data_IF_175953741417
#
_entry.id   IF_175953741417
#
_cell.length_a   1.000
_cell.length_b   1.000
_cell.length_c   1.000
_cell.angle_alpha   90.00
_cell.angle_beta   90.00
_cell.angle_gamma   90.00
#
_symmetry.space_group_name_H-M   'P 1'
#
loop_
_entity.id
_entity.type
_entity.pdbx_description
1 polymer ?
#
# COMPACT_ATOMS: atom_id res chain seq x y z
N UNK A 1 57.24 6.45 59.25
CA UNK A 1 56.19 5.94 59.55
C UNK A 1 55.38 6.35 57.97
N UNK A 2 54.76 5.49 57.16
CA UNK A 2 54.65 5.66 55.90
C UNK A 2 53.22 6.20 55.47
N UNK A 3 52.86 7.42 55.03
CA UNK A 3 51.74 7.78 54.77
C UNK A 3 50.95 7.24 53.63
N UNK A 4 50.17 6.23 53.12
CA UNK A 4 49.57 5.84 52.11
C UNK A 4 48.17 6.99 51.62
N UNK A 5 48.99 7.31 50.00
CA UNK A 5 47.80 8.23 49.74
C UNK A 5 46.71 7.20 48.93
N UNK A 6 45.62 7.07 48.81
CA UNK A 6 44.91 6.34 48.18
C UNK A 6 44.31 7.26 47.13
N UNK A 7 44.09 6.95 45.77
CA UNK A 7 43.48 7.14 44.70
C UNK A 7 42.60 7.37 44.68
N UNK A 8 41.01 7.72 44.68
CA UNK A 8 40.10 7.77 43.75
C UNK A 8 39.98 7.93 42.58
N UNK A 9 40.21 6.92 41.80
CA UNK A 9 39.80 7.12 40.39
C UNK A 9 38.50 7.16 39.63
N UNK A 10 37.65 8.08 39.92
CA UNK A 10 36.21 8.73 39.22
C UNK A 10 36.12 8.31 37.87
N UNK A 11 35.06 7.09 37.87
CA UNK A 11 34.62 6.43 36.43
C UNK A 11 33.52 7.42 35.97
N UNK A 12 33.87 8.08 34.89
CA UNK A 12 32.98 9.02 34.00
C UNK A 12 32.15 7.98 33.27
N UNK A 13 31.03 7.74 33.34
CA UNK A 13 29.69 7.23 32.70
C UNK A 13 30.00 7.86 31.79
N UNK A 14 30.48 7.40 30.33
CA UNK A 14 29.74 8.66 29.56
C UNK A 14 28.50 7.66 29.06
N UNK A 15 27.22 8.24 29.07
CA UNK A 15 26.31 7.87 28.52
C UNK A 15 26.38 8.47 27.02
N UNK A 16 26.34 7.30 26.32
CA UNK A 16 26.60 7.15 24.65
C UNK A 16 25.06 7.38 24.31
N UNK A 17 24.80 8.65 23.69
CA UNK A 17 23.04 8.42 23.27
C UNK A 17 22.84 7.24 22.49
N UNK A 18 21.36 6.78 22.49
CA UNK A 18 21.26 5.55 21.65
C UNK A 18 21.17 6.44 20.69
N UNK A 19 21.53 5.84 19.68
CA UNK A 19 21.72 6.62 18.49
C UNK A 19 20.38 5.42 17.96
N UNK A 20 19.21 5.85 17.35
CA UNK A 20 17.87 5.33 16.82
C UNK A 20 18.27 4.97 15.06
N UNK A 21 18.29 3.89 15.48
CA UNK A 21 18.51 3.01 14.60
C UNK A 21 18.17 3.56 13.25
N UNK A 22 19.01 3.69 12.35
CA UNK A 22 18.70 4.26 11.04
C UNK A 22 17.77 3.24 10.04
N UNK A 23 16.53 3.41 9.95
CA UNK A 23 15.64 2.42 8.77
C UNK A 23 16.72 1.74 7.62
N UNK A 24 16.70 0.61 7.72
CA UNK A 24 17.59 -0.50 6.80
C UNK A 24 17.19 0.17 5.28
N UNK A 25 18.08 -0.33 4.51
CA UNK A 25 17.90 -0.39 3.07
C UNK A 25 16.85 -0.43 2.62
N UNK A 26 16.04 0.60 1.60
CA UNK A 26 14.84 0.65 0.58
C UNK A 26 14.25 -0.09 -0.06
N UNK A 27 14.54 -1.66 1.13
CA UNK A 27 13.61 -1.95 -0.09
C UNK A 27 11.71 -2.62 0.50
N UNK A 28 11.15 -2.47 0.03
CA UNK A 28 9.55 -2.80 0.14
C UNK A 28 9.84 -4.18 0.98
N UNK A 29 8.88 -4.19 2.14
CA UNK A 29 8.76 -6.16 2.51
C UNK A 29 8.13 -6.99 1.67
N UNK A 30 8.84 -8.23 1.00
CA UNK A 30 8.40 -8.76 0.50
C UNK A 30 6.74 -9.31 0.67
N UNK A 31 5.79 -9.66 -0.25
CA UNK A 31 4.84 -10.87 0.18
C UNK A 31 5.24 -11.75 0.50
N UNK A 32 4.44 -12.40 1.97
CA UNK A 32 4.58 -13.07 2.75
C UNK A 32 3.70 -14.66 2.03
N UNK A 33 4.31 -15.82 1.81
CA UNK A 33 3.28 -17.00 1.88
C UNK A 33 1.96 -17.01 2.92
N UNK A 34 0.86 -16.91 2.12
CA UNK A 34 -0.20 -17.61 2.87
C UNK A 34 -0.54 -19.14 2.87
N UNK A 35 -1.35 -19.69 4.21
CA UNK A 35 -1.24 -20.91 4.30
C UNK A 35 -2.96 -20.64 4.25
N UNK A 36 -2.77 -21.95 3.01
CA UNK A 36 -4.53 -22.18 2.56
C UNK A 36 -5.20 -23.58 2.90
N UNK A 37 -4.17 -23.84 3.96
CA UNK A 37 -4.81 -25.31 4.35
C UNK A 37 -6.24 -25.54 4.38
N UNK A 38 -6.46 -24.97 5.96
CA UNK A 38 -8.03 -24.88 6.59
C UNK A 38 -8.89 -24.46 5.56
N UNK A 39 -8.33 -23.58 4.56
CA UNK A 39 -9.53 -23.12 3.44
C UNK A 39 -9.63 -24.10 2.56
N UNK A 40 -9.13 -24.91 1.96
CA UNK A 40 -9.09 -25.79 0.60
C UNK A 40 -9.94 -26.22 0.00
N UNK A 41 -11.02 -26.84 0.59
CA UNK A 41 -11.96 -27.67 0.75
C UNK A 41 -13.36 -26.63 0.27
N UNK A 42 -13.19 -25.23 0.67
CA UNK A 42 -13.80 -24.04 0.53
C UNK A 42 -13.71 -23.36 -0.71
N UNK A 43 -12.37 -23.35 -1.55
CA UNK A 43 -11.78 -22.47 -2.37
C UNK A 43 -12.65 -22.72 -3.39
N UNK A 44 -13.11 -21.66 -4.53
CA UNK A 44 -13.62 -21.97 -5.84
C UNK A 44 -12.36 -21.23 -6.52
N UNK A 45 -12.44 -22.11 -7.52
CA UNK A 45 -11.17 -21.38 -8.90
C UNK A 45 -11.94 -21.17 -10.18
N UNK A 46 -11.29 -19.93 -10.28
CA UNK A 46 -11.62 -19.39 -11.87
C UNK A 46 -10.61 -18.79 -12.24
N UNK A 47 -11.07 -18.74 -13.20
CA UNK A 47 -10.14 -18.39 -14.75
C UNK A 47 -10.64 -17.76 -15.88
N UNK A 48 -10.05 -16.28 -16.32
CA UNK A 48 -10.64 -15.46 -17.62
C UNK A 48 -9.74 -15.84 -18.65
N UNK A 49 -10.38 -15.66 -19.72
CA UNK A 49 -9.44 -15.51 -20.88
C UNK A 49 -8.40 -14.98 -21.41
N UNK A 50 -7.88 -14.16 -20.67
CA UNK A 50 -6.52 -13.11 -20.75
C UNK A 50 -5.41 -13.92 -19.90
N UNK A 51 -5.89 -15.11 -19.10
CA UNK A 51 -4.96 -15.92 -18.48
C UNK A 51 -4.68 -15.47 -16.87
N UNK A 52 -5.53 -14.62 -16.50
CA UNK A 52 -6.07 -14.17 -14.72
C UNK A 52 -6.45 -15.63 -14.14
N UNK A 53 -6.09 -15.98 -13.08
CA UNK A 53 -6.62 -17.06 -12.30
C UNK A 53 -6.44 -16.41 -10.94
N UNK A 54 -8.06 -17.03 -10.47
CA UNK A 54 -8.77 -16.09 -8.84
C UNK A 54 -9.09 -17.35 -8.22
N UNK A 55 -9.18 -17.05 -7.26
CA UNK A 55 -8.71 -17.90 -6.01
C UNK A 55 -9.92 -17.51 -5.02
N UNK A 56 -11.10 -17.77 -4.82
CA UNK A 56 -12.21 -16.95 -3.90
C UNK A 56 -12.42 -18.31 -2.80
N UNK A 57 -12.38 -17.46 -1.63
CA UNK A 57 -13.22 -17.90 -0.48
C UNK A 57 -14.22 -16.95 -0.09
N UNK A 58 -15.57 -17.16 -0.86
CA UNK A 58 -16.68 -16.45 -0.76
C UNK A 58 -17.70 -16.69 0.66
N UNK A 59 -17.34 -17.87 1.22
CA UNK A 59 -18.58 -18.32 2.22
C UNK A 59 -17.57 -18.64 3.73
N UNK A 60 -16.88 -17.56 4.26
CA UNK A 60 -16.45 -17.79 5.80
C UNK A 60 -17.31 -18.03 6.83
N UNK A 61 -16.97 -19.19 7.19
CA UNK A 61 -17.76 -19.26 9.01
C UNK A 61 -17.73 -17.89 9.56
N UNK A 62 -18.97 -17.92 10.42
CA UNK A 62 -19.30 -16.51 11.20
C UNK A 62 -17.85 -15.90 11.88
N UNK A 63 -17.61 -15.05 11.96
CA UNK A 63 -16.04 -14.43 11.76
C UNK A 63 -14.90 -14.30 11.66
N UNK A 64 -15.28 -15.38 10.40
CA UNK A 64 -14.08 -15.41 9.62
C UNK A 64 -14.58 -14.51 7.95
N UNK A 65 -13.19 -13.75 7.51
CA UNK A 65 -13.31 -13.07 6.15
C UNK A 65 -13.17 -13.99 5.30
N UNK A 66 -14.11 -13.03 4.21
CA UNK A 66 -13.72 -13.82 2.96
C UNK A 66 -12.63 -13.18 2.01
N UNK A 67 -12.09 -14.12 1.45
CA UNK A 67 -10.46 -14.20 0.70
C UNK A 67 -11.08 -13.95 -0.76
N UNK A 68 -9.91 -13.09 -1.53
CA UNK A 68 -9.43 -13.67 -3.06
C UNK A 68 -8.13 -13.14 -2.90
N UNK A 69 -7.78 -14.06 -4.14
CA UNK A 69 -6.52 -14.43 -4.53
C UNK A 69 -6.64 -14.23 -5.85
N UNK A 70 -4.98 -13.38 -6.57
CA UNK A 70 -5.41 -13.30 -8.23
C UNK A 70 -4.06 -12.98 -8.53
N UNK A 71 -4.01 -13.68 -9.69
CA UNK A 71 -2.54 -13.46 -10.47
C UNK A 71 -2.46 -14.09 -12.03
N UNK A 72 -1.33 -13.13 -12.63
CA UNK A 72 -1.23 -13.87 -14.40
C UNK A 72 -0.87 -15.12 -14.37
N UNK A 73 0.01 -16.07 -13.44
CA UNK A 73 1.04 -16.85 -12.94
C UNK A 73 0.54 -17.46 -12.18
N UNK A 74 1.83 -18.46 -11.51
CA UNK A 74 1.43 -19.59 -10.60
C UNK A 74 1.82 -18.44 -9.21
N UNK A 75 1.94 -17.46 -9.03
CA UNK A 75 1.84 -16.47 -7.71
C UNK A 75 0.29 -15.80 -8.05
N UNK A 76 -0.25 -16.18 -6.60
CA UNK A 76 -1.24 -15.04 -6.71
C UNK A 76 -1.71 -14.66 -4.93
N UNK A 77 -1.54 -13.05 -5.36
CA UNK A 77 -1.64 -12.55 -4.32
C UNK A 77 -3.16 -11.86 -3.52
N UNK A 78 -3.25 -11.83 -2.52
CA UNK A 78 -4.32 -11.42 -1.88
C UNK A 78 -4.93 -10.33 -1.60
N UNK A 79 -6.25 -10.32 -2.16
CA UNK A 79 -6.59 -8.96 -2.29
C UNK A 79 -7.10 -8.89 -1.58
N UNK A 80 -6.99 -7.08 -1.14
CA UNK A 80 -7.50 -6.27 0.48
C UNK A 80 -9.03 -6.19 0.05
N UNK A 81 -9.90 -6.66 1.24
CA UNK A 81 -11.26 -6.79 0.64
C UNK A 81 -11.81 -5.52 1.56
N UNK A 82 -12.62 -4.99 0.77
CA UNK A 82 -13.20 -3.55 1.06
C UNK A 82 -15.06 -3.59 1.11
N UNK A 83 -15.34 -4.88 1.06
CA UNK A 83 -17.09 -5.05 1.49
C UNK A 83 -17.41 -6.39 0.90
N UNK A 84 -18.99 -7.13 1.30
CA UNK A 84 -19.10 -8.09 0.92
C UNK A 84 -20.51 -7.95 0.85
N UNK A 85 -21.41 -8.24 -0.47
CA UNK A 85 -23.13 -9.01 -0.65
C UNK A 85 -23.36 -9.99 -1.04
N UNK A 86 -24.65 -10.25 -0.59
CA UNK A 86 -25.23 -11.11 -1.41
C UNK A 86 -26.32 -11.51 -1.08
N UNK A 87 -27.60 -11.83 -2.42
CA UNK A 87 -28.54 -12.07 -2.34
C UNK A 87 -28.91 -13.31 -2.60
N UNK A 88 -29.33 -14.10 -1.66
CA UNK A 88 -29.65 -15.26 -1.63
C UNK A 88 -28.23 -16.05 -2.32
N UNK A 89 -28.39 -16.29 -4.04
CA UNK A 89 -27.28 -17.29 -4.44
C UNK A 89 -26.05 -16.17 -5.11
N UNK A 90 -26.38 -14.83 -5.98
CA UNK A 90 -26.00 -13.96 -6.08
C UNK A 90 -24.87 -13.90 -4.78
N UNK A 91 -23.58 -13.45 -5.00
CA UNK A 91 -22.43 -12.20 -4.01
C UNK A 91 -21.71 -11.65 -5.01
N UNK A 92 -20.99 -10.81 -4.32
CA UNK A 92 -19.93 -9.49 -4.32
C UNK A 92 -19.10 -9.85 -3.67
N UNK A 93 -17.34 -9.52 -3.83
CA UNK A 93 -16.66 -9.62 -3.00
C UNK A 93 -15.90 -8.28 -3.90
N UNK A 94 -15.97 -6.92 -2.76
CA UNK A 94 -15.70 -5.60 -3.53
C UNK A 94 -14.30 -5.76 -2.44
N UNK A 95 -12.80 -5.54 -3.63
CA UNK A 95 -11.98 -5.49 -3.04
C UNK A 95 -10.87 -4.20 -3.65
N UNK A 96 -10.18 -3.72 -2.88
CA UNK A 96 -9.08 -1.83 -3.22
C UNK A 96 -8.73 -2.09 -4.63
N UNK A 97 -9.09 -1.58 -5.06
CA UNK A 97 -8.24 -1.27 -6.49
C UNK A 97 -7.78 0.34 -6.93
N UNK A 98 -7.16 0.59 -6.55
CA UNK A 98 -6.49 2.07 -6.10
C UNK A 98 -6.37 2.85 -8.05
N UNK A 99 -6.63 1.98 -9.04
CA UNK A 99 -6.53 2.46 -10.52
C UNK A 99 -7.90 2.89 -10.61
N UNK A 100 -8.89 2.32 -10.60
CA UNK A 100 -10.37 2.93 -10.46
C UNK A 100 -10.39 4.10 -9.84
N UNK A 101 -11.39 5.58 -10.86
CA UNK A 101 -11.74 6.11 -10.39
C UNK A 101 -13.14 6.54 -9.31
N UNK A 102 -12.88 7.45 -8.30
CA UNK A 102 -13.96 7.90 -7.53
C UNK A 102 -14.23 6.86 -6.77
N UNK A 103 -12.77 6.24 -6.03
CA UNK A 103 -13.00 5.70 -5.18
C UNK A 103 -13.50 4.00 -5.23
N UNK A 104 -14.30 3.89 -6.43
CA UNK A 104 -14.92 2.71 -6.61
C UNK A 104 -14.04 0.88 -6.47
N UNK A 105 -14.49 0.69 -5.98
CA UNK A 105 -13.56 -0.62 -5.35
C UNK A 105 -14.17 -1.93 -6.77
N UNK A 106 -12.95 -2.63 -7.65
CA UNK A 106 -13.07 -3.82 -7.70
C UNK A 106 -13.81 -4.84 -7.38
N UNK A 107 -14.56 -5.83 -8.83
CA UNK A 107 -15.20 -6.80 -7.67
C UNK A 107 -15.30 -8.35 -8.28
N UNK A 108 -15.35 -9.48 -7.52
CA UNK A 108 -15.40 -10.62 -8.15
C UNK A 108 -16.84 -11.08 -7.44
N UNK A 109 -18.11 -11.18 -8.78
CA UNK A 109 -19.35 -11.20 -8.67
C UNK A 109 -19.92 -12.53 -9.10
N UNK A 110 -21.00 -12.80 -8.19
CA UNK A 110 -21.59 -14.13 -9.33
C UNK A 110 -22.96 -13.79 -8.84
N UNK A 111 -23.34 -13.38 -9.98
CA UNK A 111 -25.07 -12.82 -10.83
C UNK A 111 -25.68 -13.92 -10.39
N UNK A 112 -27.22 -13.81 -10.34
CA UNK A 112 -28.08 -14.33 -10.41
C UNK A 112 -28.31 -15.70 -11.63
N UNK A 113 -28.11 -15.29 -12.40
CA UNK A 113 -27.90 -16.01 -13.26
C UNK A 113 -27.35 -17.25 -13.13
N UNK A 114 -26.19 -17.26 -12.26
CA UNK A 114 -25.00 -18.36 -11.74
C UNK A 114 -24.02 -18.01 -12.63
N UNK A 115 -23.48 -16.93 -13.17
CA UNK A 115 -22.42 -16.81 -14.41
C UNK A 115 -21.28 -15.90 -13.05
N UNK A 116 -19.95 -15.73 -12.83
CA UNK A 116 -18.94 -15.31 -12.62
C UNK A 116 -18.17 -14.11 -13.53
N UNK A 117 -18.21 -12.98 -12.69
CA UNK A 117 -17.30 -12.09 -13.24
C UNK A 117 -16.09 -11.49 -12.58
N UNK A 118 -15.60 -10.72 -13.18
CA UNK A 118 -14.37 -9.62 -12.56
C UNK A 118 -15.18 -8.47 -13.08
N UNK A 119 -15.13 -7.23 -12.05
CA UNK A 119 -15.96 -6.26 -12.26
C UNK A 119 -14.39 -5.18 -11.99
N UNK A 120 -14.33 -4.07 -12.94
CA UNK A 120 -13.03 -3.52 -12.80
C UNK A 120 -13.98 -1.96 -13.66
N UNK A 121 -14.64 -1.28 -12.73
CA UNK A 121 -15.43 -0.26 -14.05
C UNK A 121 -15.58 -0.33 -15.04
N UNK A 122 -16.07 -1.40 -15.65
CA UNK A 122 -16.63 -1.58 -16.84
C UNK A 122 -15.89 -1.43 -18.33
N UNK A 123 -14.56 -1.00 -18.38
CA UNK A 123 -13.49 -0.93 -19.06
C UNK A 123 -12.54 -2.40 -19.31
N UNK A 124 -12.15 -3.05 -18.01
CA UNK A 124 -11.31 -4.39 -18.15
C UNK A 124 -12.50 -5.01 -17.39
N UNK A 125 -13.08 -5.29 -17.34
CA UNK A 125 -14.41 -6.56 -16.96
C UNK A 125 -14.28 -7.92 -17.83
N UNK A 126 -14.14 -8.75 -17.23
CA UNK A 126 -13.75 -10.32 -17.60
C UNK A 126 -14.96 -11.41 -17.11
N UNK A 127 -15.38 -12.07 -17.53
CA UNK A 127 -16.29 -13.03 -17.92
C UNK A 127 -15.54 -14.49 -16.97
N UNK A 128 -16.02 -14.77 -15.72
CA UNK A 128 -14.88 -15.68 -15.40
C UNK A 128 -15.36 -17.44 -15.64
N UNK A 129 -14.73 -18.05 -15.52
CA UNK A 129 -14.68 -19.55 -15.86
C UNK A 129 -14.28 -20.16 -14.63
N UNK A 130 -15.75 -21.55 -14.21
CA UNK A 130 -14.91 -22.24 -12.90
C UNK A 130 -14.54 -22.95 -12.94
N UNK A 131 -13.14 -23.13 -12.27
CA UNK A 131 -12.43 -24.58 -12.61
C UNK A 131 -13.19 -25.13 -11.72
N UNK A 132 -13.14 -26.36 -12.10
CA UNK A 132 -13.70 -27.62 -10.97
C UNK A 132 -12.72 -28.81 -10.59
N UNK A 133 -12.94 -29.78 -9.85
CA UNK A 133 -12.31 -31.03 -9.90
C UNK A 133 -10.47 -31.29 -9.83
N UNK A 134 -10.25 -32.34 -10.14
CA UNK A 134 -8.56 -32.40 -10.58
C UNK A 134 -7.83 -30.61 -10.74
N UNK A 135 -8.72 -30.78 -11.91
CA UNK A 135 -7.45 -28.91 -12.24
C UNK A 135 -7.45 -28.06 -11.19
N UNK A 136 -8.72 -27.94 -10.67
CA UNK A 136 -8.83 -27.34 -9.00
C UNK A 136 -7.53 -27.66 -8.09
N UNK A 137 -8.04 -28.23 -7.80
CA UNK A 137 -7.01 -28.95 -6.86
C UNK A 137 -5.73 -28.70 -7.60
N UNK A 138 -5.06 -29.15 -8.65
CA UNK A 138 -3.27 -28.65 -9.06
C UNK A 138 -3.11 -27.25 -9.13
N UNK A 139 -4.04 -26.75 -9.52
CA UNK A 139 -4.10 -25.54 -9.11
C UNK A 139 -3.53 -24.76 -7.66
N UNK A 140 -4.79 -25.66 -6.71
CA UNK A 140 -4.59 -24.92 -5.05
C UNK A 140 -3.01 -25.69 -4.59
N UNK A 141 -2.45 -26.58 -5.24
CA UNK A 141 -1.45 -27.38 -4.94
C UNK A 141 -0.25 -26.59 -5.38
N UNK A 142 -0.01 -26.62 -6.58
CA UNK A 142 0.90 -26.05 -7.09
C UNK A 142 1.34 -24.31 -7.19
N UNK A 143 0.65 -23.55 -7.51
CA UNK A 143 0.13 -22.29 -6.89
C UNK A 143 1.02 -21.55 -5.47
N UNK A 144 1.87 -20.38 -5.79
CA UNK A 144 1.84 -19.78 -4.35
C UNK A 144 0.91 -18.21 -4.34
N UNK A 145 0.19 -19.02 -2.89
CA UNK A 145 -0.39 -17.56 -1.94
C UNK A 145 0.41 -16.62 -1.40
N UNK A 146 0.31 -15.75 -1.56
CA UNK A 146 1.03 -14.49 -1.15
C UNK A 146 0.13 -13.51 -0.51
N UNK A 147 0.61 -12.94 0.76
CA UNK A 147 0.06 -11.63 1.32
C UNK A 147 -0.23 -10.73 -0.01
N UNK A 148 -1.17 -8.93 0.23
CA UNK A 148 -1.07 -8.76 -0.80
C UNK A 148 0.06 -7.29 -1.22
N UNK A 149 0.44 -7.70 -2.80
CA UNK A 149 1.70 -7.40 -3.17
C UNK A 149 1.59 -5.75 -3.01
N UNK A 150 0.52 -5.15 -2.70
CA UNK A 150 0.63 -3.88 -2.22
C UNK A 150 0.78 -3.41 -0.66
N UNK A 151 2.16 -3.09 -0.37
CA UNK A 151 2.40 -3.31 1.16
C UNK A 151 2.64 -1.65 1.44
N UNK A 152 2.05 -0.49 0.43
CA UNK A 152 1.98 1.02 1.05
C UNK A 152 0.99 1.60 0.65
N UNK A 153 0.67 3.01 1.55
CA UNK A 153 -0.46 3.97 1.12
C UNK A 153 0.28 4.87 1.20
N UNK A 154 -0.73 5.98 0.30
CA UNK A 154 -0.55 7.10 -0.21
C UNK A 154 -0.89 7.80 1.42
N UNK A 155 0.03 8.57 1.66
CA UNK A 155 0.60 9.59 3.11
C UNK A 155 0.30 11.15 2.43
N UNK A 156 0.72 11.77 1.51
CA UNK A 156 0.73 12.87 1.16
C UNK A 156 1.12 12.83 -0.11
N UNK A 157 0.16 13.64 -0.77
CA UNK A 157 -0.01 14.27 -2.25
C UNK A 157 -0.12 16.09 -2.06
N UNK A 158 0.86 16.59 -3.09
CA UNK A 158 0.90 18.00 -3.07
C UNK A 158 1.13 18.18 -4.79
N UNK A 159 0.77 19.14 -5.17
CA UNK A 159 1.60 20.19 -6.57
C UNK A 159 1.77 20.95 -6.36
N UNK A 160 2.75 22.15 -7.11
CA UNK A 160 3.34 23.44 -7.36
C UNK A 160 2.54 23.68 -8.56
N UNK A 161 2.30 25.18 -9.15
CA UNK A 161 1.34 25.82 -10.13
C UNK A 161 2.30 25.29 -11.31
N UNK A 162 3.56 25.00 -11.41
CA UNK A 162 4.12 24.70 -12.53
C UNK A 162 3.86 22.87 -12.92
N UNK A 163 3.60 21.78 -12.14
CA UNK A 163 2.99 20.70 -12.13
C UNK A 163 4.13 19.79 -11.43
N UNK A 164 4.61 20.15 -10.98
CA UNK A 164 5.35 19.76 -9.89
C UNK A 164 4.71 18.86 -8.94
N UNK A 165 4.95 17.78 -8.70
CA UNK A 165 3.85 16.47 -7.91
C UNK A 165 5.43 16.58 -6.27
N UNK A 166 4.72 16.50 -5.20
CA UNK A 166 5.33 16.14 -4.42
C UNK A 166 4.34 14.64 -3.71
N UNK A 167 4.86 13.77 -2.87
CA UNK A 167 4.16 12.70 -2.70
C UNK A 167 5.26 12.07 -1.99
N UNK A 168 4.13 11.81 -0.54
CA UNK A 168 4.34 10.94 -0.01
C UNK A 168 4.35 9.31 0.33
N UNK A 169 4.40 8.40 0.33
CA UNK A 169 4.12 7.14 0.68
C UNK A 169 4.13 6.34 2.06
N UNK A 170 4.05 5.54 2.46
CA UNK A 170 4.15 5.09 3.98
C UNK A 170 4.29 3.56 3.64
N UNK A 171 4.67 2.64 4.28
CA UNK A 171 4.13 1.09 4.77
C UNK A 171 2.75 1.14 5.32
N UNK A 172 2.08 -0.03 4.76
CA UNK A 172 0.45 -0.09 5.80
C UNK A 172 0.65 -0.24 6.81
N UNK A 173 -0.46 -0.35 7.69
CA UNK A 173 -0.20 -0.58 9.74
C UNK A 173 0.00 -1.96 9.10
N UNK A 174 -0.25 -2.51 8.52
CA UNK A 174 0.07 -4.34 8.90
C UNK A 174 1.22 -4.47 8.81
N UNK A 175 2.04 -3.64 7.81
CA UNK A 175 3.77 -3.40 8.25
C UNK A 175 4.43 -2.20 8.98
N UNK A 176 3.73 -2.17 10.06
CA UNK A 176 4.27 -1.13 10.48
C UNK A 176 3.98 -0.05 10.85
N UNK A 177 3.42 0.86 9.66
CA UNK A 177 2.71 1.84 9.62
C UNK A 177 3.86 3.72 9.21
N UNK A 178 4.99 2.76 9.11
CA UNK A 178 6.03 4.01 9.22
C UNK A 178 7.07 3.84 7.94
N UNK A 179 8.12 3.93 7.74
CA UNK A 179 8.98 3.84 6.38
C UNK A 179 8.36 4.74 5.28
N UNK A 180 8.26 6.05 5.75
CA UNK A 180 8.32 6.94 4.68
C UNK A 180 8.94 6.99 3.14
N UNK A 181 8.43 6.75 1.43
CA UNK A 181 9.23 7.26 0.91
C UNK A 181 8.43 8.82 0.40
N UNK A 182 9.58 9.87 0.00
CA UNK A 182 9.26 10.82 -0.72
C UNK A 182 10.01 11.03 -2.37
N UNK A 183 8.70 11.42 -2.95
CA UNK A 183 9.36 11.53 -4.28
C UNK A 183 8.47 13.19 -4.90
N UNK A 184 9.42 13.14 -5.97
CA UNK A 184 9.18 14.79 -6.60
C UNK A 184 9.63 14.57 -7.87
N UNK A 185 8.73 15.20 -8.73
CA UNK A 185 8.97 15.20 -10.42
C UNK A 185 7.35 15.03 -11.18
N UNK A 186 7.58 15.59 -12.51
CA UNK A 186 6.22 15.34 -13.44
C UNK A 186 5.24 13.75 -13.39
N UNK A 187 4.52 14.05 -13.69
CA UNK A 187 3.65 12.74 -13.94
C UNK A 187 4.29 11.92 -15.13
N UNK A 188 4.70 10.56 -14.37
CA UNK A 188 5.39 9.44 -15.26
C UNK A 188 6.82 9.59 -14.70
N UNK A 189 7.50 10.70 -14.20
CA UNK A 189 8.50 11.05 -13.79
C UNK A 189 8.98 11.28 -12.92
N UNK A 190 8.68 10.80 -11.92
CA UNK A 190 8.58 10.98 -10.15
C UNK A 190 10.11 10.61 -10.07
N UNK A 191 10.89 11.06 -9.16
CA UNK A 191 12.26 10.93 -8.45
C UNK A 191 11.94 10.49 -6.87
N UNK A 192 12.02 9.37 -6.21
CA UNK A 192 12.47 9.09 -4.93
C UNK A 192 13.89 10.05 -4.38
N UNK A 193 13.41 11.06 -3.40
CA UNK A 193 14.39 11.18 -3.07
C UNK A 193 15.05 10.89 -1.50
N UNK A 194 15.98 10.75 -1.16
CA UNK A 194 16.62 9.72 -0.09
C UNK A 194 16.22 10.66 1.00
N UNK A 195 15.89 10.02 2.05
CA UNK A 195 15.35 10.66 3.48
C UNK A 195 16.68 10.92 4.44
N UNK A 196 16.59 11.82 5.07
CA UNK A 196 17.84 12.09 5.66
C UNK A 196 17.17 12.54 7.33
N UNK A 197 15.81 12.90 7.43
CA UNK A 197 14.84 12.82 8.82
C UNK A 197 13.77 12.66 8.43
N UNK A 198 13.10 12.49 9.53
CA UNK A 198 11.38 12.61 9.65
C UNK A 198 11.09 13.24 10.80
N UNK A 199 10.71 14.58 10.83
CA UNK A 199 10.23 15.23 12.02
C UNK A 199 8.47 14.73 12.35
N UNK A 200 7.65 14.39 13.29
CA UNK A 200 6.13 13.91 13.25
C UNK A 200 6.21 14.40 14.73
N UNK A 201 5.24 15.59 15.11
CA UNK A 201 4.97 16.25 16.12
C UNK A 201 3.30 16.53 16.08
N UNK A 202 2.99 17.32 16.77
CA UNK A 202 1.09 18.27 16.98
C UNK A 202 1.74 18.81 16.26
N UNK A 203 2.84 19.66 15.49
CA UNK A 203 3.05 20.97 14.46
C UNK A 203 2.73 20.33 13.43
N UNK A 204 2.76 18.86 13.43
CA UNK A 204 2.73 18.66 11.52
C UNK A 204 3.71 17.21 11.63
N UNK A 205 4.32 17.53 10.45
CA UNK A 205 5.71 16.49 9.70
C UNK A 205 6.44 17.47 8.96
N UNK A 206 7.43 16.82 8.70
CA UNK A 206 8.95 17.48 7.91
C UNK A 206 9.29 16.42 7.71
N UNK A 207 9.16 16.12 6.27
CA UNK A 207 10.37 15.20 5.56
C UNK A 207 11.62 15.88 4.68
N UNK A 208 12.54 15.82 5.29
CA UNK A 208 13.77 16.21 4.89
C UNK A 208 14.92 15.22 4.58
N UNK A 209 15.58 15.79 2.84
CA UNK A 209 16.01 15.23 2.13
C UNK A 209 17.25 16.08 1.79
N UNK A 210 18.36 15.28 1.21
CA UNK A 210 19.70 16.03 0.55
C UNK A 210 19.39 17.47 -0.21
N UNK A 211 18.05 17.07 -0.90
CA UNK A 211 17.91 18.30 -2.20
C UNK A 211 16.45 19.52 -1.46
N UNK A 212 15.94 19.20 -0.46
CA UNK A 212 15.10 20.37 0.20
C UNK A 212 14.22 19.32 1.59
N UNK A 213 13.65 19.97 2.00
CA UNK A 213 12.64 19.59 2.58
C UNK A 213 10.78 19.71 2.41
N UNK A 214 10.29 18.77 2.75
CA UNK A 214 8.79 18.83 2.28
C UNK A 214 7.91 18.89 3.67
N UNK A 215 6.88 19.71 3.66
CA UNK A 215 6.68 20.27 5.12
C UNK A 215 5.45 20.31 5.40
N UNK A 216 4.46 19.87 6.04
CA UNK A 216 3.12 19.72 6.36
C UNK A 216 2.64 20.64 7.96
N UNK A 217 2.77 21.52 7.80
CA UNK A 217 2.71 22.12 8.99
C UNK A 217 1.10 22.60 9.38
N UNK A 218 1.09 22.35 10.92
CA UNK A 218 -0.36 22.73 11.58
C UNK A 218 -0.52 24.45 11.19
N UNK A 219 -0.73 25.13 10.87
CA UNK A 219 -0.99 26.90 11.47
C UNK A 219 -1.70 26.96 12.57
N UNK A 220 -1.18 27.83 13.42
CA UNK A 220 -2.62 28.09 14.48
C UNK A 220 -3.25 29.41 14.16
N UNK A 221 -3.07 29.58 13.31
CA UNK A 221 -4.15 30.59 12.66
C UNK A 221 -5.64 30.58 11.80
N UNK A 222 -6.07 29.64 12.78
CA UNK A 222 -7.66 29.36 12.56
C UNK A 222 -8.22 28.77 10.91
N UNK A 223 -6.98 28.87 10.01
CA UNK A 223 -6.84 27.76 8.46
C UNK A 223 -6.79 26.63 8.84
N UNK A 224 -8.34 26.20 8.12
CA UNK A 224 -8.76 24.66 8.27
C UNK A 224 -7.86 23.47 7.19
N UNK A 225 -6.81 24.35 6.75
CA UNK A 225 -6.09 23.49 5.63
C UNK A 225 -4.24 23.65 6.25
N UNK A 226 -3.61 22.27 6.76
CA UNK A 226 -2.34 22.84 7.20
C UNK A 226 -1.20 23.30 5.84
N UNK A 227 -0.31 23.97 6.12
CA UNK A 227 0.57 24.78 5.12
C UNK A 227 1.35 23.47 4.42
N UNK A 228 1.04 23.28 3.29
CA UNK A 228 2.37 22.41 2.62
C UNK A 228 3.45 23.51 1.81
N UNK A 229 4.78 22.75 2.59
CA UNK A 229 6.03 23.34 1.16
C UNK A 229 6.81 22.89 1.33
N UNK A 230 7.12 23.37 0.05
CA UNK A 230 8.45 22.81 -0.62
C UNK A 230 9.74 23.35 0.14
N UNK A 231 10.74 23.35 0.75
CA UNK A 231 11.60 24.23 1.33
C UNK A 231 13.20 23.76 0.72
N UNK A 232 13.81 24.23 0.03
CA UNK A 232 14.94 24.17 -0.84
C UNK A 232 16.26 25.80 -0.39
N UNK A 233 16.91 25.54 0.34
CA UNK A 233 18.05 26.43 0.56
C UNK A 233 16.86 27.32 1.61
N UNK A 234 17.09 29.13 1.09
CA UNK A 234 16.34 29.61 1.42
C UNK A 234 15.03 30.00 0.35
N UNK A 235 14.73 29.45 -0.17
CA UNK A 235 13.73 29.75 -0.90
C UNK A 235 12.66 28.41 -0.71
N UNK A 236 11.32 29.08 -0.37
CA UNK A 236 9.92 28.64 0.38
C UNK A 236 8.97 28.64 -1.08
N UNK A 237 8.52 27.09 -1.54
CA UNK A 237 7.79 26.63 -2.43
C UNK A 237 6.21 26.52 -1.89
N UNK A 238 5.25 27.49 -1.98
CA UNK A 238 3.63 26.77 -1.61
C UNK A 238 3.32 25.59 -2.24
N UNK A 239 2.71 24.91 -1.76
CA UNK A 239 2.14 23.62 -2.33
C UNK A 239 0.28 23.54 -2.05
N UNK A 240 -0.08 23.16 -3.29
CA UNK A 240 -1.80 23.15 -3.07
C UNK A 240 -1.57 21.17 -2.74
N UNK A 241 -1.90 21.68 -1.78
CA UNK A 241 -2.28 20.03 -0.86
C UNK A 241 -3.63 19.20 -2.38
N UNK A 242 -3.17 18.10 -2.07
CA UNK A 242 -4.29 17.15 -3.46
C UNK A 242 -4.58 15.85 -2.40
N UNK A 243 -6.05 15.60 -2.31
CA UNK A 243 -6.39 14.56 -1.51
C UNK A 243 -6.45 13.04 -2.06
N UNK A 244 -5.33 12.46 -1.34
CA UNK A 244 -4.96 11.49 -1.81
C UNK A 244 -5.98 10.59 -2.25
N UNK A 245 -6.92 10.27 -1.75
CA UNK A 245 -8.01 9.07 -1.95
C UNK A 245 -8.63 9.97 -3.59
N UNK A 246 -8.90 10.77 -3.69
CA UNK A 246 -9.93 11.43 -4.95
C UNK A 246 -8.54 11.24 -6.36
N UNK A 247 -7.42 11.23 -5.48
CA UNK A 247 -6.39 11.46 -6.83
C UNK A 247 -5.44 9.83 -6.57
N UNK A 248 -6.19 8.69 -6.29
CA UNK A 248 -5.96 7.41 -6.13
C UNK A 248 -5.37 6.97 -7.86
N UNK A 249 -5.82 7.31 -9.03
CA UNK A 249 -5.78 6.93 -9.95
C UNK A 249 -4.37 7.33 -10.37
N UNK A 250 -4.42 8.92 -10.06
CA UNK A 250 -3.01 9.76 -10.21
C UNK A 250 -1.82 9.04 -9.74
N UNK A 251 -1.87 8.31 -8.89
CA UNK A 251 -1.16 8.07 -7.50
C UNK A 251 -0.40 6.73 -8.16
N UNK A 252 -1.12 6.06 -8.28
CA UNK A 252 -0.91 4.28 -8.68
C UNK A 252 -0.77 4.06 -10.47
N UNK A 253 -1.53 4.86 -11.12
CA UNK A 253 -1.19 5.10 -12.65
C UNK A 253 -0.24 5.74 -13.16
N UNK A 254 -0.72 7.05 -12.92
CA UNK A 254 0.12 8.22 -14.27
C UNK A 254 1.12 8.94 -12.88
N UNK A 255 1.46 8.56 -11.88
CA UNK A 255 2.80 8.73 -11.20
C UNK A 255 4.29 8.46 -11.72
N UNK A 256 3.75 6.94 -11.90
CA UNK A 256 4.55 6.08 -12.81
C UNK A 256 5.32 5.62 -11.32
N UNK A 257 5.11 5.81 -9.75
CA UNK A 257 5.88 4.86 -8.92
C UNK A 257 5.23 3.37 -9.02
N UNK A 258 4.25 3.33 -8.76
CA UNK A 258 3.64 2.18 -8.75
C UNK A 258 3.37 1.09 -9.74
N UNK A 259 4.63 0.27 -10.82
CA UNK A 259 4.68 -0.74 -11.85
C UNK A 259 3.89 -1.95 -11.97
N UNK A 260 3.87 -2.16 -10.41
CA UNK A 260 2.66 -3.55 -10.25
C UNK A 260 2.15 -3.25 -8.93
N UNK A 261 0.76 -4.00 -8.64
CA UNK A 261 0.49 -3.65 -7.55
C UNK A 261 -0.09 -4.98 -6.95
N UNK A 262 -0.38 -5.93 -8.02
CA UNK A 262 -1.05 -7.02 -7.64
C UNK A 262 -2.58 -6.90 -7.54
N UNK A 263 -3.24 -6.14 -7.87
CA UNK A 263 -4.78 -5.77 -8.00
C UNK A 263 -5.50 -6.80 -8.86
N UNK A 264 -6.55 -6.73 -8.69
CA UNK A 264 -7.69 -7.65 -9.90
C UNK A 264 -7.63 -6.76 -11.17
N UNK A 265 -7.31 -5.46 -10.91
CA UNK A 265 -7.57 -4.30 -12.18
C UNK A 265 -6.30 -3.46 -11.77
N UNK A 266 -5.23 -4.51 -12.35
CA UNK A 266 -3.63 -3.71 -12.00
C UNK A 266 -3.69 -3.04 -13.00
N UNK A 267 -4.50 -3.81 -14.75
CA UNK A 267 -4.00 -3.66 -15.86
C UNK A 267 -4.59 -2.15 -16.24
N UNK A 268 -5.44 -1.55 -15.60
CA UNK A 268 -6.34 0.22 -15.68
C UNK A 268 -5.24 0.95 -15.78
#
# INVERSE_FOLDING_TARGET
MRARGWVVAGILVVLSPVAAAQPAKDSDPKPTPVDIKALRDKLQVFQDKAGGTYVVFAEPPSGSDAKVFYGTGKQLYEQINTGRSRNGDAWSLNTWAPRIPDLRPAAITRKDDGTFMRWCDGRDDAVLTEITGDKAKAILDKYQFLSPALVRRPHLLARDDSGIYYYVDRLDKAHGGKGFRVFVGKKGAMKQLALTDVASDSAGQVFSTKTGDLRLVNTTDNQTTPNTRWVKGEKKTDLIKLDTDVNSPLIFKDLGIYKFTGTLCDNI
#
